data_IF_534489877642
#
_entry.id   IF_534489877642
#
_cell.length_a   1.000
_cell.length_b   1.000
_cell.length_c   1.000
_cell.angle_alpha   90.00
_cell.angle_beta   90.00
_cell.angle_gamma   90.00
#
_symmetry.space_group_name_H-M   'P 1'
#
loop_
_entity.id
_entity.type
_entity.pdbx_description
1 polymer ?
#
# COMPACT_ATOMS: atom_id res chain seq x y z
N UNK A 1 -0.73 -20.69 23.00
CA UNK A 1 -1.18 -20.51 21.70
C UNK A 1 -2.17 -21.39 20.98
N UNK A 2 -1.36 -22.65 20.43
CA UNK A 2 -2.42 -23.62 19.81
C UNK A 2 -3.07 -24.60 21.23
N UNK A 3 -4.08 -25.48 20.39
CA UNK A 3 -4.63 -26.64 20.73
C UNK A 3 -3.46 -27.72 20.50
N UNK A 4 -3.19 -28.31 21.55
CA UNK A 4 -2.26 -29.39 21.43
C UNK A 4 -2.98 -30.47 20.80
N UNK A 5 -4.40 -31.05 21.17
CA UNK A 5 -4.86 -31.89 20.51
C UNK A 5 -4.96 -32.03 18.86
N UNK A 6 -4.70 -30.85 18.62
CA UNK A 6 -5.33 -30.51 17.23
C UNK A 6 -4.51 -30.04 16.27
N UNK A 7 -3.30 -29.69 16.93
CA UNK A 7 -2.83 -28.48 16.07
C UNK A 7 -0.85 -28.59 16.15
N UNK A 8 -0.26 -28.72 15.62
CA UNK A 8 1.20 -28.83 15.72
C UNK A 8 1.93 -27.29 15.08
N UNK A 9 2.57 -26.94 15.50
CA UNK A 9 3.94 -25.84 15.03
C UNK A 9 4.86 -25.86 14.46
N UNK A 10 5.42 -26.11 13.33
CA UNK A 10 7.01 -26.00 12.96
C UNK A 10 6.78 -24.63 13.00
N UNK A 11 8.02 -24.31 13.91
CA UNK A 11 8.88 -23.05 13.43
C UNK A 11 10.24 -23.01 12.49
N UNK A 12 9.83 -21.82 11.22
CA UNK A 12 10.53 -22.47 10.22
C UNK A 12 11.93 -21.21 11.01
N UNK A 13 13.08 -21.49 10.79
CA UNK A 13 14.04 -20.85 10.74
C UNK A 13 15.27 -20.99 9.72
N UNK A 14 15.62 -19.50 9.93
CA UNK A 14 16.08 -19.90 8.39
C UNK A 14 15.44 -18.96 7.28
N UNK A 15 16.03 -18.55 6.11
CA UNK A 15 15.99 -18.46 4.65
C UNK A 15 15.23 -20.02 4.14
N UNK A 16 13.76 -20.10 3.63
CA UNK A 16 13.30 -21.27 2.51
C UNK A 16 14.30 -20.98 1.38
N UNK A 17 15.14 -22.23 0.72
CA UNK A 17 15.38 -22.14 -0.43
C UNK A 17 14.15 -21.88 -1.77
N UNK A 18 14.71 -21.29 -2.71
CA UNK A 18 13.87 -20.85 -3.60
C UNK A 18 13.94 -21.80 -4.45
N UNK A 19 13.10 -23.06 -4.46
CA UNK A 19 13.15 -23.97 -5.22
C UNK A 19 13.11 -23.79 -6.63
N UNK A 20 12.53 -23.13 -7.38
CA UNK A 20 12.39 -22.50 -8.44
C UNK A 20 13.76 -22.16 -9.35
N UNK A 21 14.77 -21.74 -8.57
CA UNK A 21 15.97 -21.44 -8.59
C UNK A 21 17.37 -22.46 -8.40
N UNK A 22 16.91 -23.56 -7.51
CA UNK A 22 18.11 -24.07 -7.15
C UNK A 22 17.59 -25.74 -7.94
N UNK A 23 18.93 -26.35 -7.76
CA UNK A 23 18.64 -27.74 -7.74
C UNK A 23 18.15 -28.98 -7.02
N UNK A 24 17.68 -29.86 -7.35
CA UNK A 24 16.93 -30.69 -6.33
C UNK A 24 17.73 -31.09 -5.12
N UNK A 25 19.22 -31.53 -5.65
CA UNK A 25 20.10 -31.67 -4.53
C UNK A 25 19.77 -31.14 -3.14
N UNK A 26 20.35 -30.01 -3.54
CA UNK A 26 20.39 -28.37 -2.79
C UNK A 26 18.97 -28.31 -2.38
N UNK A 27 17.82 -28.61 -3.02
CA UNK A 27 16.76 -28.14 -2.07
C UNK A 27 15.93 -29.23 -1.16
N UNK A 28 16.43 -30.64 -1.29
CA UNK A 28 16.81 -31.76 -0.36
C UNK A 28 17.15 -31.64 0.96
N UNK A 29 18.72 -31.27 0.40
CA UNK A 29 19.52 -30.67 1.46
C UNK A 29 19.13 -29.60 2.52
N UNK A 30 18.40 -28.66 2.95
CA UNK A 30 18.01 -27.92 2.90
C UNK A 30 16.97 -27.67 4.25
N UNK A 31 17.36 -27.86 5.32
CA UNK A 31 17.06 -28.21 6.63
C UNK A 31 15.10 -27.90 7.14
N UNK A 32 15.66 -26.67 6.14
CA UNK A 32 14.11 -26.20 6.49
C UNK A 32 12.86 -26.95 5.40
N UNK A 33 13.42 -27.38 4.54
CA UNK A 33 12.70 -27.79 3.92
C UNK A 33 12.69 -29.38 3.67
N UNK A 34 13.45 -29.91 4.73
CA UNK A 34 13.41 -30.91 5.18
C UNK A 34 12.44 -31.70 6.58
N UNK A 35 12.72 -30.48 6.79
CA UNK A 35 11.20 -30.66 8.10
C UNK A 35 10.07 -29.91 7.64
N UNK A 36 9.96 -29.88 6.09
CA UNK A 36 8.24 -29.22 6.26
C UNK A 36 8.00 -30.80 5.75
N UNK A 37 8.73 -31.21 4.54
CA UNK A 37 8.69 -32.44 3.89
C UNK A 37 8.14 -33.48 5.08
N UNK A 38 9.17 -33.78 6.02
CA UNK A 38 8.80 -34.81 7.03
C UNK A 38 7.54 -34.37 8.14
N UNK A 39 7.77 -33.16 8.69
CA UNK A 39 5.89 -32.72 9.08
C UNK A 39 4.82 -32.97 8.33
N UNK A 40 4.56 -32.69 6.85
CA UNK A 40 3.28 -32.80 5.95
C UNK A 40 3.49 -34.24 5.99
N UNK A 41 4.31 -35.45 5.35
CA UNK A 41 4.52 -36.73 5.47
C UNK A 41 4.10 -37.53 4.30
N UNK A 42 3.65 -36.64 3.19
CA UNK A 42 3.34 -37.10 2.12
C UNK A 42 4.42 -37.09 0.86
N UNK A 43 5.95 -36.91 1.74
CA UNK A 43 7.34 -37.02 0.42
C UNK A 43 6.77 -35.71 -0.99
N UNK A 44 7.46 -36.19 -1.80
CA UNK A 44 7.69 -34.78 -3.08
C UNK A 44 7.53 -35.79 -4.26
N UNK A 45 7.46 -34.88 -5.10
CA UNK A 45 7.36 -35.58 -6.59
C UNK A 45 6.57 -36.97 -6.87
N UNK A 46 7.68 -37.74 -7.41
CA UNK A 46 7.18 -39.48 -7.63
C UNK A 46 6.78 -40.22 -6.25
N UNK A 47 7.85 -39.61 -5.48
CA UNK A 47 7.51 -40.09 -4.07
C UNK A 47 6.04 -39.60 -2.95
N UNK A 48 5.26 -39.12 -3.61
CA UNK A 48 3.94 -38.18 -3.26
C UNK A 48 3.40 -39.10 -2.85
N UNK A 49 2.75 -38.94 -2.15
CA UNK A 49 1.56 -40.19 -1.78
C UNK A 49 0.36 -39.20 -0.53
N UNK A 50 -0.69 -38.73 -1.09
CA UNK A 50 -1.72 -37.73 -0.46
C UNK A 50 -2.31 -38.41 0.75
N UNK A 51 -2.67 -39.72 0.74
CA UNK A 51 -3.17 -41.07 1.48
C UNK A 51 -1.84 -40.68 3.36
N UNK A 52 -0.85 -40.24 2.91
CA UNK A 52 0.24 -40.45 4.06
C UNK A 52 0.43 -38.94 4.35
N UNK A 53 -0.71 -37.99 4.00
CA UNK A 53 -0.56 -36.66 4.45
C UNK A 53 -1.24 -36.67 6.36
N UNK A 54 -0.43 -36.26 7.01
CA UNK A 54 -0.73 -35.93 8.71
C UNK A 54 -1.35 -34.90 8.79
N UNK A 55 -1.49 -33.89 8.27
CA UNK A 55 -2.54 -32.95 8.48
C UNK A 55 -3.53 -32.71 6.91
N UNK A 56 -4.88 -32.60 6.88
CA UNK A 56 -5.92 -32.00 6.62
C UNK A 56 -5.77 -30.48 6.42
N UNK A 57 -4.81 -29.91 7.23
CA UNK A 57 -4.77 -28.44 6.83
C UNK A 57 -3.78 -27.76 7.55
N UNK A 58 -2.83 -27.35 6.05
CA UNK A 58 -1.53 -26.55 6.06
C UNK A 58 -1.73 -25.35 5.73
N UNK A 59 -1.34 -24.22 7.22
CA UNK A 59 -1.29 -22.92 7.31
C UNK A 59 -0.01 -22.19 7.70
N UNK A 60 -0.20 -21.45 6.96
CA UNK A 60 1.31 -20.85 6.41
C UNK A 60 0.70 -19.21 7.20
N UNK A 61 1.49 -19.27 8.29
CA UNK A 61 1.37 -17.88 8.98
C UNK A 61 3.12 -17.53 9.44
N UNK A 62 2.77 -16.03 8.97
CA UNK A 62 3.50 -15.17 8.19
C UNK A 62 3.43 -13.71 8.99
N UNK A 63 4.33 -12.80 9.16
CA UNK A 63 4.09 -11.33 9.54
C UNK A 63 3.51 -10.62 8.37
N UNK A 64 2.95 -9.33 8.53
CA UNK A 64 1.94 -8.96 7.47
C UNK A 64 2.96 -7.81 6.57
N UNK A 65 4.16 -8.13 6.94
CA UNK A 65 5.08 -7.81 6.56
C UNK A 65 5.59 -8.24 4.94
N UNK A 66 6.56 -6.91 4.47
CA UNK A 66 7.13 -7.39 3.01
C UNK A 66 8.47 -9.03 3.05
N UNK A 67 9.08 -9.28 4.25
CA UNK A 67 9.48 -9.66 4.57
C UNK A 67 8.69 -11.69 4.68
N UNK A 68 7.76 -11.49 5.44
CA UNK A 68 6.68 -12.02 5.48
C UNK A 68 5.95 -13.04 4.73
N UNK A 69 5.83 -11.77 3.55
CA UNK A 69 5.17 -12.02 1.97
C UNK A 69 6.24 -12.77 1.01
N UNK A 70 7.49 -12.50 1.45
CA UNK A 70 8.74 -13.42 0.34
C UNK A 70 9.01 -14.87 1.04
N UNK A 71 8.24 -14.84 2.48
CA UNK A 71 9.03 -16.20 2.61
C UNK A 71 7.24 -16.98 2.63
N UNK A 72 6.14 -16.26 2.67
CA UNK A 72 4.89 -17.10 2.16
C UNK A 72 4.99 -17.14 0.42
N UNK A 73 5.79 -16.52 -0.04
CA UNK A 73 5.96 -17.25 -1.48
C UNK A 73 6.76 -18.16 -1.71
N UNK A 74 8.15 -18.20 -1.24
CA UNK A 74 8.73 -19.25 -1.19
C UNK A 74 8.48 -20.76 -0.56
N UNK A 75 7.72 -21.29 0.49
CA UNK A 75 6.66 -21.93 0.89
C UNK A 75 5.66 -22.19 -0.05
N UNK A 76 5.21 -20.92 -0.63
CA UNK A 76 3.68 -21.52 -1.72
C UNK A 76 4.83 -21.93 -2.93
N UNK A 77 5.70 -21.67 -3.79
CA UNK A 77 6.83 -22.06 -4.55
C UNK A 77 7.24 -23.60 -4.50
N UNK A 78 7.11 -23.35 -3.07
CA UNK A 78 7.69 -25.17 -2.27
C UNK A 78 6.50 -26.03 -2.59
N UNK A 79 5.32 -25.87 -2.25
CA UNK A 79 4.17 -26.56 -2.17
C UNK A 79 4.09 -26.82 -3.56
N UNK A 80 3.93 -25.72 -4.86
CA UNK A 80 3.17 -26.17 -6.13
C UNK A 80 4.01 -26.71 -6.59
N UNK A 81 5.77 -26.54 -6.67
CA UNK A 81 6.66 -27.30 -7.36
C UNK A 81 6.99 -28.77 -6.84
N UNK A 82 7.06 -29.40 -5.79
CA UNK A 82 7.13 -30.11 -5.30
C UNK A 82 6.24 -31.22 -4.44
N UNK A 83 4.85 -30.65 -4.66
CA UNK A 83 3.74 -31.28 -3.02
C UNK A 83 2.39 -30.77 -4.03
N UNK A 84 2.12 -30.11 -5.44
CA UNK A 84 1.18 -29.46 -6.02
C UNK A 84 -0.25 -30.48 -5.60
N UNK A 85 -0.31 -31.61 -5.08
CA UNK A 85 -1.59 -32.18 -5.23
C UNK A 85 -2.26 -32.12 -3.15
N UNK A 86 -1.55 -31.41 -3.01
CA UNK A 86 -2.10 -30.77 -1.47
C UNK A 86 -3.06 -29.28 -1.72
N UNK A 87 -2.14 -28.74 -2.70
CA UNK A 87 -3.17 -27.45 -3.29
C UNK A 87 -4.32 -27.68 -3.51
N UNK A 88 -4.58 -28.69 -4.52
CA UNK A 88 -5.43 -29.38 -5.43
C UNK A 88 -6.64 -29.92 -4.31
N UNK A 89 -6.21 -31.03 -3.57
CA UNK A 89 -7.03 -31.41 -2.50
C UNK A 89 -7.54 -30.15 -1.19
N UNK A 90 -7.31 -28.87 -1.48
CA UNK A 90 -7.55 -27.89 -0.64
C UNK A 90 -7.03 -28.05 0.94
N UNK A 91 -5.79 -28.20 0.53
CA UNK A 91 -5.08 -28.89 2.13
C UNK A 91 -4.17 -27.40 2.64
N UNK A 92 -3.93 -26.53 1.67
CA UNK A 92 -3.45 -25.39 2.13
C UNK A 92 -3.82 -24.02 2.50
N UNK A 93 -3.63 -23.53 3.15
CA UNK A 93 -4.18 -22.14 3.73
C UNK A 93 -3.17 -20.97 4.28
N UNK A 94 -3.63 -19.93 3.89
CA UNK A 94 -2.60 -18.97 4.19
C UNK A 94 -3.86 -17.96 6.02
N UNK A 95 -2.71 -17.64 7.17
CA UNK A 95 -3.33 -17.58 8.48
C UNK A 95 -4.18 -15.57 7.68
N UNK A 96 -4.87 -14.85 8.66
CA UNK A 96 -5.03 -13.83 8.27
C UNK A 96 -5.25 -12.92 9.86
N UNK A 97 -4.17 -12.89 10.13
CA UNK A 97 -4.02 -12.15 11.14
C UNK A 97 -4.60 -10.84 11.45
N UNK A 98 -5.44 -10.19 12.59
CA UNK A 98 -5.39 -8.63 12.45
C UNK A 98 -4.74 -7.63 12.13
N UNK A 99 -4.72 -6.37 11.80
CA UNK A 99 -3.86 -5.39 11.57
C UNK A 99 -3.73 -4.73 12.85
N UNK A 100 -5.45 -4.41 12.86
CA UNK A 100 -5.52 -3.43 14.57
C UNK A 100 -6.10 -4.59 15.70
N UNK A 101 -5.74 -4.19 16.29
CA UNK A 101 -6.66 -3.62 18.15
C UNK A 101 -7.24 -2.71 18.63
N UNK A 102 -8.35 -2.78 18.38
CA UNK A 102 -9.09 -1.50 19.10
C UNK A 102 -10.28 -1.77 20.01
N UNK A 103 -9.57 -0.86 21.37
CA UNK A 103 -10.22 -0.78 22.29
C UNK A 103 -11.17 -0.37 23.05
N UNK A 104 -11.93 -0.62 23.91
CA UNK A 104 -13.01 0.10 24.06
C UNK A 104 -13.11 -0.12 25.36
N UNK A 105 -13.01 0.79 26.52
CA UNK A 105 -12.95 0.13 27.74
C UNK A 105 -12.25 -1.36 28.01
N UNK A 106 -12.73 -1.85 28.45
CA UNK A 106 -12.42 -3.60 29.06
C UNK A 106 -13.01 -4.64 27.90
N UNK A 107 -13.14 -4.32 25.99
CA UNK A 107 -13.65 -4.85 25.52
C UNK A 107 -12.38 -4.46 23.74
N UNK A 108 -11.65 -5.82 23.48
CA UNK A 108 -10.83 -5.33 22.36
C UNK A 108 -12.04 -5.71 21.20
N UNK A 109 -11.53 -5.43 19.98
CA UNK A 109 -11.82 -5.92 18.67
C UNK A 109 -10.72 -6.11 17.70
N UNK A 110 -10.86 -6.98 16.85
CA UNK A 110 -9.62 -6.90 15.97
C UNK A 110 -10.34 -6.69 14.72
N UNK A 111 -9.14 -6.27 13.92
CA UNK A 111 -9.89 -5.54 12.94
C UNK A 111 -8.67 -6.08 11.49
N UNK A 112 -9.04 -6.65 10.58
CA UNK A 112 -8.41 -7.49 9.71
C UNK A 112 -8.43 -6.44 8.13
N UNK A 113 -8.69 -4.76 8.19
CA UNK A 113 -8.53 -3.89 7.14
C UNK A 113 -8.81 -2.49 7.33
N UNK A 114 -7.74 -1.71 6.81
CA UNK A 114 -7.78 -0.63 7.29
C UNK A 114 -9.16 0.20 7.16
N UNK A 115 -9.54 0.19 6.15
CA UNK A 115 -11.21 0.45 5.46
C UNK A 115 -12.00 -0.03 6.50
N UNK A 116 -11.88 -0.92 7.15
CA UNK A 116 -12.68 -1.29 8.31
C UNK A 116 -12.16 -0.30 9.45
N UNK A 117 -11.30 -0.30 9.64
CA UNK A 117 -10.68 0.87 10.60
C UNK A 117 -11.10 2.34 10.42
N UNK A 118 -11.20 2.82 9.55
CA UNK A 118 -11.43 4.07 8.93
C UNK A 118 -13.44 4.29 8.94
N UNK A 119 -13.99 2.77 9.07
CA UNK A 119 -15.44 3.04 8.79
C UNK A 119 -15.97 2.93 10.02
N UNK A 120 -15.14 2.55 11.25
CA UNK A 120 -15.15 2.77 12.41
C UNK A 120 -14.83 4.14 13.29
N UNK A 121 -13.76 4.40 12.75
CA UNK A 121 -13.24 5.89 13.10
C UNK A 121 -14.43 7.09 12.99
N UNK A 122 -14.95 6.65 11.85
CA UNK A 122 -16.02 7.88 10.82
C UNK A 122 -17.06 7.80 10.79
N UNK A 123 -17.48 6.64 11.27
CA UNK A 123 -18.81 5.85 11.14
C UNK A 123 -20.02 6.89 11.92
N UNK A 124 -19.59 7.52 13.27
CA UNK A 124 -20.52 8.27 14.06
C UNK A 124 -20.37 9.63 13.78
N UNK A 125 -19.21 10.27 13.35
CA UNK A 125 -18.77 11.84 13.08
C UNK A 125 -18.66 12.41 11.46
N UNK A 126 -19.43 11.86 10.94
CA UNK A 126 -19.67 12.24 9.12
C UNK A 126 -20.57 13.40 8.76
N UNK A 127 -21.55 12.96 10.07
CA UNK A 127 -22.58 14.43 10.26
C UNK A 127 -21.88 15.43 10.60
N UNK A 128 -20.86 15.43 11.51
CA UNK A 128 -20.53 16.13 12.13
C UNK A 128 -19.00 17.19 11.45
N UNK A 129 -18.73 16.38 10.18
CA UNK A 129 -17.29 16.86 9.87
C UNK A 129 -17.46 17.84 8.46
N UNK A 130 -16.57 18.61 8.59
CA UNK A 130 -16.74 19.76 8.10
C UNK A 130 -15.40 20.01 7.46
N UNK A 131 -15.52 20.14 5.71
CA UNK A 131 -14.14 20.43 5.26
C UNK A 131 -13.94 21.75 4.73
N UNK A 132 -13.46 22.94 4.87
CA UNK A 132 -13.32 23.78 4.21
C UNK A 132 -12.24 24.46 3.61
N UNK A 133 -12.66 24.93 2.25
CA UNK A 133 -11.34 24.66 1.14
C UNK A 133 -10.40 25.88 1.31
N UNK A 134 -9.59 26.01 0.73
CA UNK A 134 -8.79 27.60 0.33
C UNK A 134 -9.65 28.76 0.26
N UNK A 135 -11.19 28.53 -0.49
CA UNK A 135 -11.77 29.44 -0.96
C UNK A 135 -12.85 29.89 0.08
N UNK A 136 -12.80 28.97 1.35
CA UNK A 136 -13.79 29.02 2.26
C UNK A 136 -15.05 28.50 1.85
N UNK A 137 -14.99 28.18 1.12
CA UNK A 137 -16.15 27.02 0.29
C UNK A 137 -16.37 25.96 1.49
N UNK A 138 -17.48 25.68 2.07
CA UNK A 138 -18.23 24.22 3.14
C UNK A 138 -18.12 22.78 2.75
N UNK A 139 -17.68 21.68 2.92
CA UNK A 139 -17.96 20.53 2.32
C UNK A 139 -18.68 19.65 3.54
N UNK A 140 -19.76 19.14 3.37
CA UNK A 140 -20.05 18.02 4.23
C UNK A 140 -19.51 16.87 4.40
N UNK A 141 -18.77 16.12 4.85
CA UNK A 141 -18.27 15.14 4.75
C UNK A 141 -19.20 14.00 5.45
N UNK A 142 -19.39 13.06 4.10
CA UNK A 142 -20.59 12.17 4.48
C UNK A 142 -19.82 10.43 3.61
N UNK A 143 -20.11 9.46 3.96
CA UNK A 143 -19.61 8.39 3.72
C UNK A 143 -19.40 8.28 2.22
N UNK A 144 -20.29 8.48 1.51
CA UNK A 144 -20.23 8.26 0.23
C UNK A 144 -19.41 9.11 -0.50
N UNK A 145 -19.22 10.62 0.33
CA UNK A 145 -18.06 11.29 -0.15
C UNK A 145 -16.71 11.10 0.18
N UNK A 146 -16.61 10.78 1.12
CA UNK A 146 -15.47 9.87 2.11
C UNK A 146 -14.93 8.55 1.23
N UNK A 147 -15.38 7.69 0.72
CA UNK A 147 -15.05 6.18 -0.11
C UNK A 147 -15.40 7.05 -1.90
N UNK A 148 -15.54 8.02 -2.18
CA UNK A 148 -15.20 8.36 -3.46
C UNK A 148 -14.21 9.31 -3.38
N UNK A 149 -13.56 10.24 -1.97
CA UNK A 149 -12.24 10.77 -1.81
C UNK A 149 -11.14 10.24 -2.00
N UNK A 150 -11.32 8.98 -0.81
CA UNK A 150 -10.21 7.86 -0.50
C UNK A 150 -9.64 6.93 -2.29
N UNK A 151 -10.87 6.81 -2.83
CA UNK A 151 -10.86 5.97 -3.70
C UNK A 151 -9.80 6.78 -4.81
N UNK A 152 -10.00 8.58 -5.20
CA UNK A 152 -9.97 9.22 -5.77
C UNK A 152 -8.49 9.14 -5.91
N UNK A 153 -7.91 9.26 -4.58
CA UNK A 153 -6.95 10.03 -3.44
C UNK A 153 -5.95 8.88 -4.00
N UNK A 154 -6.20 7.12 -3.84
CA UNK A 154 -5.23 6.58 -4.23
C UNK A 154 -4.91 5.89 -5.52
N UNK A 155 -5.88 6.80 -6.42
CA UNK A 155 -5.87 7.33 -8.19
C UNK A 155 -4.64 8.75 -7.93
N UNK A 156 -4.67 9.62 -7.36
CA UNK A 156 -3.94 10.17 -7.53
C UNK A 156 -2.71 10.43 -7.47
N UNK A 157 -2.28 9.33 -6.24
CA UNK A 157 -1.08 9.12 -5.38
C UNK A 157 -0.42 7.70 -6.30
N UNK A 158 -1.21 6.98 -7.42
CA UNK A 158 -0.55 6.02 -8.20
C UNK A 158 0.07 6.83 -9.40
N UNK A 159 -1.02 8.01 -9.53
CA UNK A 159 -0.13 8.93 -10.43
C UNK A 159 1.21 9.52 -10.62
N UNK A 160 0.95 9.95 -9.32
CA UNK A 160 1.81 10.98 -9.01
C UNK A 160 3.13 10.26 -8.67
N UNK A 161 3.08 9.07 -8.13
CA UNK A 161 4.18 8.04 -8.10
C UNK A 161 4.72 7.77 -9.42
N UNK A 162 4.30 7.49 -10.07
CA UNK A 162 4.37 7.43 -11.77
C UNK A 162 5.47 8.02 -12.34
N UNK A 163 4.83 9.83 -12.07
CA UNK A 163 5.16 10.64 -12.69
C UNK A 163 6.42 11.10 -11.56
N UNK A 164 6.95 10.53 -10.56
CA UNK A 164 8.32 10.61 -9.82
C UNK A 164 9.15 9.81 -10.15
N UNK A 165 8.36 8.48 -10.82
CA UNK A 165 9.65 7.74 -11.00
C UNK A 165 10.03 8.09 -12.65
N UNK A 166 9.46 8.98 -13.39
CA UNK A 166 9.56 8.63 -14.78
C UNK A 166 10.38 10.22 -14.76
N UNK A 167 10.10 10.95 -13.86
CA UNK A 167 10.84 12.26 -14.18
C UNK A 167 11.32 13.49 -12.87
N UNK A 168 11.95 12.21 -12.01
CA UNK A 168 12.25 12.42 -10.92
C UNK A 168 11.60 12.82 -8.88
N UNK A 169 12.02 12.48 -8.04
CA UNK A 169 11.40 12.17 -7.13
C UNK A 169 10.67 13.86 -6.79
N UNK A 170 11.13 15.19 -6.77
CA UNK A 170 10.79 16.59 -7.01
C UNK A 170 9.97 16.87 -7.87
N UNK A 171 9.23 16.05 -8.76
CA UNK A 171 8.34 16.88 -9.90
C UNK A 171 6.79 17.00 -9.41
N UNK A 172 6.28 16.04 -8.78
CA UNK A 172 5.33 16.43 -8.24
C UNK A 172 5.30 17.28 -6.61
N UNK A 173 6.35 17.57 -5.84
CA UNK A 173 6.22 18.30 -4.99
C UNK A 173 6.35 19.90 -5.84
N UNK A 174 7.21 20.07 -6.76
CA UNK A 174 7.22 21.45 -7.43
C UNK A 174 5.94 21.80 -8.43
N UNK A 175 5.29 20.69 -8.55
CA UNK A 175 3.87 20.88 -9.59
C UNK A 175 2.96 21.58 -8.61
N UNK A 176 2.79 20.51 -7.34
CA UNK A 176 1.88 20.95 -5.90
C UNK A 176 1.95 22.41 -5.52
N UNK A 177 3.48 23.05 -5.37
CA UNK A 177 3.94 24.15 -5.18
C UNK A 177 3.66 25.61 -5.68
N UNK A 178 3.84 24.79 -7.39
CA UNK A 178 3.56 25.92 -8.19
C UNK A 178 2.29 26.42 -8.53
N UNK A 179 1.19 25.41 -8.24
CA UNK A 179 0.08 25.23 -8.30
C UNK A 179 -0.34 24.73 -9.79
N UNK A 180 0.53 24.02 -10.25
CA UNK A 180 0.59 23.59 -11.83
C UNK A 180 -1.16 22.54 -12.32
N UNK A 181 -1.18 21.80 -11.37
CA UNK A 181 -2.75 21.03 -11.52
C UNK A 181 -3.75 21.68 -11.32
N UNK A 182 -3.82 22.75 -10.39
CA UNK A 182 -5.12 23.67 -10.44
C UNK A 182 -5.04 24.92 -11.44
N UNK A 183 -4.01 25.25 -11.84
CA UNK A 183 -4.17 26.26 -13.38
C UNK A 183 -4.10 25.93 -14.52
N UNK A 184 -4.50 24.25 -14.73
CA UNK A 184 -4.16 23.38 -15.43
C UNK A 184 -3.36 23.99 -16.58
N UNK A 185 -1.85 23.84 -16.10
CA UNK A 185 -0.59 24.38 -17.11
C UNK A 185 -0.27 22.78 -17.98
N UNK A 186 -0.21 23.19 -19.53
CA UNK A 186 -0.01 21.83 -20.41
C UNK A 186 0.91 22.18 -20.76
N UNK A 187 1.28 23.39 -21.03
CA UNK A 187 2.68 23.45 -21.62
C UNK A 187 3.95 24.43 -21.35
N UNK A 188 5.27 24.69 -21.74
CA UNK A 188 6.22 25.29 -21.19
C UNK A 188 5.36 26.89 -21.44
N UNK A 189 5.23 27.57 -22.70
CA UNK A 189 4.65 28.70 -22.53
C UNK A 189 3.93 29.25 -21.29
N UNK A 190 2.72 28.55 -21.34
CA UNK A 190 2.37 28.72 -20.20
C UNK A 190 2.63 28.80 -18.99
N UNK A 191 3.58 27.86 -18.11
CA UNK A 191 4.39 27.84 -17.13
C UNK A 191 4.94 29.29 -17.29
N UNK A 192 6.05 30.12 -18.07
CA UNK A 192 6.72 30.69 -18.21
C UNK A 192 5.80 32.14 -17.57
N UNK A 193 4.92 31.67 -18.81
CA UNK A 193 3.55 32.93 -18.07
C UNK A 193 2.91 32.93 -16.41
N UNK A 194 2.95 31.86 -16.34
CA UNK A 194 2.38 31.46 -15.21
C UNK A 194 3.32 31.92 -13.90
N UNK A 195 4.84 31.21 -13.73
CA UNK A 195 6.41 31.83 -13.48
C UNK A 195 6.27 33.37 -13.34
N UNK A 196 5.99 34.24 -14.35
CA UNK A 196 5.95 35.64 -14.12
C UNK A 196 5.16 36.54 -13.73
N UNK A 197 4.02 35.65 -13.35
CA UNK A 197 3.09 36.14 -12.93
C UNK A 197 2.94 36.12 -11.42
N UNK A 198 3.60 35.39 -10.80
CA UNK A 198 4.18 35.13 -9.51
C UNK A 198 5.48 35.58 -9.07
N UNK A 199 6.05 36.39 -10.06
CA UNK A 199 7.48 36.65 -9.42
C UNK A 199 6.88 38.21 -8.93
N UNK A 200 5.76 38.92 -9.59
CA UNK A 200 5.26 40.20 -9.91
C UNK A 200 4.58 40.47 -8.61
N UNK A 201 3.32 39.36 -8.58
CA UNK A 201 2.19 39.35 -7.52
C UNK A 201 2.56 38.74 -6.22
N UNK A 202 3.37 38.44 -5.23
CA UNK A 202 3.70 37.83 -4.16
C UNK A 202 3.04 37.98 -3.13
N UNK A 203 1.93 38.68 -2.60
CA UNK A 203 0.85 38.98 -1.82
C UNK A 203 -0.29 37.66 -1.90
N UNK A 204 -0.04 36.63 -0.97
CA UNK A 204 -0.46 35.80 -0.63
C UNK A 204 -0.70 34.19 -1.08
N UNK A 205 0.23 34.07 -1.77
CA UNK A 205 0.80 32.44 -2.09
C UNK A 205 1.39 31.90 -1.16
N UNK A 206 1.79 31.10 -1.30
CA UNK A 206 2.37 30.30 0.23
C UNK A 206 3.80 30.03 -1.09
N UNK A 207 4.16 29.99 -2.05
CA UNK A 207 5.37 29.65 -2.70
C UNK A 207 5.22 30.80 -3.95
N UNK A 208 6.34 31.62 -3.63
CA UNK A 208 7.09 32.20 -4.83
C UNK A 208 7.83 31.58 -5.65
N UNK A 209 7.52 32.00 -7.12
CA UNK A 209 8.42 31.35 -8.08
C UNK A 209 8.84 32.21 -8.88
N UNK A 210 10.14 31.63 -9.28
CA UNK A 210 11.32 32.61 -9.57
C UNK A 210 11.97 31.96 -10.77
N UNK A 211 12.17 32.27 -12.46
CA UNK A 211 12.26 31.42 -13.37
C UNK A 211 14.39 31.90 -13.21
N UNK A 212 15.26 30.40 -13.03
CA UNK A 212 16.69 30.54 -12.99
C UNK A 212 17.16 30.70 -14.31
N UNK A 213 16.66 29.36 -15.04
CA UNK A 213 17.07 29.24 -16.55
C UNK A 213 16.38 28.14 -17.56
N UNK A 214 16.16 28.58 -18.31
CA UNK A 214 15.95 27.98 -19.69
C UNK A 214 16.87 27.16 -20.51
N UNK A 215 16.70 25.83 -20.55
CA UNK A 215 17.35 25.22 -21.80
C UNK A 215 16.36 24.41 -22.40
N UNK A 216 17.01 23.50 -23.55
CA UNK A 216 16.11 23.37 -24.66
C UNK A 216 15.58 21.91 -24.37
N UNK A 217 15.90 20.97 -23.13
CA UNK A 217 14.79 19.95 -22.79
C UNK A 217 14.52 20.42 -21.41
N UNK A 218 14.90 21.29 -20.38
CA UNK A 218 14.38 21.22 -19.33
C UNK A 218 14.18 23.01 -18.36
N UNK A 219 13.70 23.31 -17.30
CA UNK A 219 13.49 24.61 -17.23
C UNK A 219 14.04 24.65 -15.82
N UNK A 220 14.90 25.16 -15.31
CA UNK A 220 15.12 25.43 -13.69
C UNK A 220 14.23 26.54 -13.10
N UNK A 221 13.32 26.29 -11.85
CA UNK A 221 12.74 27.21 -11.07
C UNK A 221 13.00 27.25 -9.64
N UNK A 222 12.89 28.15 -8.98
CA UNK A 222 13.26 28.77 -7.98
C UNK A 222 11.64 28.35 -6.98
N UNK A 223 11.52 27.72 -6.22
CA UNK A 223 10.40 28.03 -5.26
C UNK A 223 10.80 28.89 -3.85
N UNK A 224 10.28 29.56 -3.18
CA UNK A 224 10.59 29.99 -2.18
C UNK A 224 9.35 30.20 -0.89
N UNK A 225 9.02 29.36 -0.28
CA UNK A 225 8.22 29.27 0.67
C UNK A 225 7.75 30.75 1.42
N UNK A 226 6.84 31.15 1.70
CA UNK A 226 6.76 32.49 1.90
C UNK A 226 6.78 32.61 3.70
N UNK A 227 6.63 31.58 4.00
CA UNK A 227 5.96 31.44 5.54
C UNK A 227 7.91 31.58 6.39
N UNK A 228 8.34 30.55 5.70
CA UNK A 228 9.64 30.30 6.16
C UNK A 228 10.72 31.01 5.16
N UNK A 229 11.03 31.28 4.56
CA UNK A 229 11.75 31.49 3.23
C UNK A 229 12.63 30.53 2.84
N UNK A 230 12.23 28.99 3.24
CA UNK A 230 13.01 28.38 1.99
C UNK A 230 12.95 28.71 0.56
N UNK A 231 13.94 28.14 0.13
CA UNK A 231 14.52 28.30 -1.18
C UNK A 231 14.88 26.61 -1.70
N UNK A 232 13.89 26.23 -2.56
CA UNK A 232 14.14 24.76 -2.92
C UNK A 232 14.43 25.25 -4.80
N UNK A 233 15.24 24.24 -5.55
CA UNK A 233 15.24 24.90 -7.20
C UNK A 233 14.79 23.04 -7.28
N UNK A 234 14.04 23.15 -8.32
CA UNK A 234 13.88 22.42 -9.47
C UNK A 234 14.00 22.65 -10.74
N UNK A 235 14.45 21.36 -11.29
CA UNK A 235 14.66 20.99 -12.80
C UNK A 235 13.28 19.95 -13.51
N UNK A 236 12.85 20.50 -13.77
CA UNK A 236 11.68 20.05 -14.13
C UNK A 236 11.89 20.18 -16.15
N UNK A 237 11.67 18.49 -16.42
CA UNK A 237 12.44 18.80 -18.03
C UNK A 237 10.57 18.56 -18.59
N UNK A 238 10.61 19.16 -19.83
CA UNK A 238 9.66 19.31 -20.93
C UNK A 238 8.99 17.95 -21.52
N UNK A 239 9.50 16.99 -21.29
CA UNK A 239 8.59 15.65 -21.45
C UNK A 239 7.52 15.04 -20.54
N UNK A 240 8.12 15.70 -18.56
CA UNK A 240 6.95 15.69 -18.11
C UNK A 240 5.60 16.50 -18.10
N UNK A 241 5.68 17.43 -18.64
CA UNK A 241 4.11 18.50 -18.89
C UNK A 241 3.63 17.48 -20.51
N UNK A 242 4.12 16.88 -21.10
CA UNK A 242 3.68 16.24 -22.13
C UNK A 242 3.38 14.92 -21.73
N UNK A 243 3.54 13.91 -20.26
CA UNK A 243 3.68 12.62 -19.92
C UNK A 243 2.36 12.99 -20.28
N UNK A 244 1.73 11.56 -20.21
CA UNK A 244 0.30 11.05 -19.92
C UNK A 244 -0.12 10.53 -18.54
N UNK A 245 0.84 10.46 -17.85
CA UNK A 245 0.63 10.22 -16.08
C UNK A 245 0.52 11.24 -16.24
N UNK A 246 0.90 13.01 -15.86
CA UNK A 246 0.26 14.44 -15.80
C UNK A 246 -1.18 14.50 -16.28
N UNK A 247 -0.96 14.26 -17.25
CA UNK A 247 -2.67 14.76 -18.10
C UNK A 247 -3.56 13.84 -17.11
N UNK A 248 -3.06 12.72 -16.66
CA UNK A 248 -4.47 12.23 -15.28
C UNK A 248 -3.98 12.26 -14.56
N UNK A 249 -2.54 12.52 -14.04
CA UNK A 249 -3.06 13.34 -12.40
C UNK A 249 -4.03 14.76 -12.59
N UNK A 250 -3.51 15.62 -13.49
CA UNK A 250 -3.96 16.42 -13.69
C UNK A 250 -6.01 15.80 -13.71
N UNK A 251 -6.59 15.50 -14.65
CA UNK A 251 -7.31 14.82 -14.19
C UNK A 251 -8.28 14.43 -13.02
N UNK A 252 -7.49 13.61 -12.41
CA UNK A 252 -8.00 13.16 -10.93
C UNK A 252 -7.80 14.19 -9.86
N UNK A 253 -7.10 15.24 -9.96
CA UNK A 253 -6.88 16.46 -9.64
C UNK A 253 -8.49 17.16 -9.29
N UNK A 254 -8.38 17.52 -10.68
CA UNK A 254 -10.17 18.24 -10.78
C UNK A 254 -11.07 17.62 -10.17
N UNK A 255 -10.93 16.20 -10.59
CA UNK A 255 -12.16 15.25 -9.38
C UNK A 255 -12.19 15.63 -8.25
N UNK A 256 -10.92 15.57 -7.63
CA UNK A 256 -10.42 15.84 -6.42
C UNK A 256 -11.09 17.10 -6.04
N UNK A 257 -10.79 18.72 -6.30
CA UNK A 257 -11.73 19.51 -6.35
C UNK A 257 -12.66 19.70 -6.36
N UNK A 258 -13.06 19.51 -7.54
CA UNK A 258 -15.07 19.15 -7.66
C UNK A 258 -15.74 18.49 -6.38
N UNK A 259 -15.23 17.47 -5.96
CA UNK A 259 -15.88 16.62 -4.88
C UNK A 259 -15.26 17.59 -3.47
N UNK A 260 -14.22 17.79 -3.13
CA UNK A 260 -13.78 18.26 -1.96
C UNK A 260 -13.03 19.69 -1.54
N UNK A 261 -13.03 20.53 -2.75
CA UNK A 261 -12.51 21.75 -3.00
C UNK A 261 -11.42 21.71 -2.77
N UNK A 262 -10.30 22.96 -3.08
CA UNK A 262 -9.23 23.65 -3.69
C UNK A 262 -8.14 23.50 -2.36
N UNK A 263 -6.85 22.39 -2.14
CA UNK A 263 -5.77 22.77 -1.06
C UNK A 263 -5.49 24.22 -0.94
N UNK A 264 -5.26 24.53 0.05
CA UNK A 264 -5.31 23.97 1.24
C UNK A 264 -6.75 24.35 2.28
N UNK A 265 -6.49 23.55 3.34
CA UNK A 265 -7.54 23.01 3.45
C UNK A 265 -7.73 22.78 5.29
N UNK A 266 -9.38 23.75 5.69
CA UNK A 266 -9.37 23.43 7.44
C UNK A 266 -10.63 22.31 7.62
N UNK A 267 -10.48 21.35 8.79
CA UNK A 267 -10.74 20.51 8.77
C UNK A 267 -11.65 20.56 10.09
N UNK A 268 -12.91 20.60 10.51
CA UNK A 268 -13.85 20.98 11.92
C UNK A 268 -14.49 20.17 11.98
N UNK A 269 -14.53 18.99 13.39
CA UNK A 269 -15.40 18.69 14.31
C UNK A 269 -15.65 18.86 15.78
N UNK A 270 -16.78 19.60 15.43
CA UNK A 270 -17.58 20.10 16.98
C UNK A 270 -16.23 21.17 16.86
N UNK A 271 -15.57 21.74 18.00
CA UNK A 271 -14.44 22.44 18.55
C UNK A 271 -13.12 22.25 18.22
N UNK A 272 -12.93 21.30 17.51
CA UNK A 272 -11.46 21.10 17.12
C UNK A 272 -11.39 21.30 15.71
N UNK A 273 -10.27 21.69 15.53
CA UNK A 273 -10.15 22.03 13.97
C UNK A 273 -8.81 21.92 13.83
N UNK A 274 -8.24 21.21 12.53
CA UNK A 274 -6.58 21.16 12.34
C UNK A 274 -6.63 21.75 10.78
N UNK A 275 -5.94 21.94 10.34
CA UNK A 275 -5.27 21.88 8.81
C UNK A 275 -4.74 21.27 7.66
N UNK A 276 -4.83 20.89 6.46
CA UNK A 276 -4.05 20.50 6.14
C UNK A 276 -3.87 21.15 4.29
N UNK A 277 -2.70 21.03 4.01
CA UNK A 277 -2.33 21.81 2.88
C UNK A 277 -2.26 20.55 1.79
N UNK A 278 -1.85 19.39 1.72
CA UNK A 278 -2.61 18.44 0.18
C UNK A 278 -3.70 18.04 0.65
N UNK A 279 -4.22 17.39 -0.08
CA UNK A 279 -5.11 16.10 -0.34
C UNK A 279 -4.83 14.95 0.30
N UNK A 280 -3.41 13.92 0.64
CA UNK A 280 -2.76 13.45 1.38
C UNK A 280 -2.57 13.78 2.88
N UNK A 281 -2.50 15.47 3.03
CA UNK A 281 -2.85 15.81 4.36
C UNK A 281 -3.95 15.85 4.89
N UNK A 282 -4.74 16.23 4.03
CA UNK A 282 -6.58 16.20 4.11
C UNK A 282 -7.14 14.65 4.66
N UNK A 283 -6.50 13.80 4.09
CA UNK A 283 -7.21 12.58 4.60
C UNK A 283 -6.05 12.23 6.07
N UNK A 284 -5.01 11.78 6.06
CA UNK A 284 -4.57 11.68 7.41
C UNK A 284 -5.03 12.89 8.29
N UNK A 285 -5.00 14.13 8.25
CA UNK A 285 -5.91 14.88 9.13
C UNK A 285 -7.30 14.84 9.51
N UNK A 286 -8.14 14.31 8.62
CA UNK A 286 -9.48 13.91 8.94
C UNK A 286 -9.47 12.70 9.83
N UNK A 287 -8.42 11.45 9.54
CA UNK A 287 -8.23 10.21 10.49
C UNK A 287 -8.11 10.80 11.61
N UNK A 288 -6.69 11.30 11.99
CA UNK A 288 -6.36 11.79 13.25
C UNK A 288 -7.36 13.06 14.39
N UNK A 289 -8.26 13.34 13.69
CA UNK A 289 -9.29 14.26 14.44
C UNK A 289 -10.40 13.38 14.66
N UNK A 290 -10.67 12.20 14.11
CA UNK A 290 -11.64 11.10 13.87
C UNK A 290 -11.15 10.03 15.38
N UNK A 291 -9.90 9.72 15.20
CA UNK A 291 -9.27 9.12 15.98
C UNK A 291 -9.20 9.46 17.49
N UNK A 292 -9.31 10.83 17.40
CA UNK A 292 -9.59 11.51 18.98
C UNK A 292 -10.78 10.50 20.12
N UNK A 293 -10.32 10.09 21.08
CA UNK A 293 -10.97 8.99 22.10
C UNK A 293 -11.24 7.64 22.07
N UNK A 294 -10.67 7.37 20.74
CA UNK A 294 -10.50 5.62 20.37
C UNK A 294 -9.04 5.36 20.57
N UNK A 295 -8.75 4.53 21.48
CA UNK A 295 -7.34 3.77 21.12
C UNK A 295 -7.73 2.33 20.22
N UNK A 296 -6.57 2.61 19.44
CA UNK A 296 -6.01 1.29 18.67
C UNK A 296 -4.25 1.12 18.77
N UNK A 297 -4.44 -0.70 18.78
CA UNK A 297 -2.67 -0.43 18.73
C UNK A 297 -3.09 -1.17 17.33
N UNK A 298 -1.95 -0.93 16.42
CA UNK A 298 -1.20 -1.54 14.84
C UNK A 298 -0.73 -2.89 15.22
N UNK A 299 -0.27 -4.35 14.60
CA UNK A 299 0.12 -4.88 14.86
C UNK A 299 1.17 -4.83 13.40
N UNK A 300 2.58 -4.65 14.03
CA UNK A 300 3.65 -5.03 12.35
C UNK A 300 3.99 -6.19 12.31
N UNK A 301 3.71 -7.41 13.37
CA UNK A 301 3.85 -8.60 13.14
C UNK A 301 3.48 -9.58 14.24
N UNK A 302 3.31 -10.65 14.00
CA UNK A 302 2.63 -11.61 14.79
C UNK A 302 3.88 -11.95 16.15
N UNK A 303 4.92 -11.24 16.19
CA UNK A 303 5.86 -11.31 17.31
C UNK A 303 5.71 -10.30 18.52
N UNK A 304 4.62 -9.26 17.88
CA UNK A 304 4.03 -8.09 19.00
C UNK A 304 2.27 -8.46 19.43
N UNK A 305 2.12 -10.13 18.95
CA UNK A 305 0.84 -10.42 19.54
C UNK A 305 1.17 -11.62 21.00
N UNK A 306 0.26 -10.94 22.10
CA UNK A 306 0.21 -11.88 23.30
C UNK A 306 -0.39 -13.54 22.55
N UNK A 307 0.45 -14.35 23.53
CA UNK A 307 -0.44 -15.99 23.24
C UNK A 307 -2.06 -15.14 23.16
N UNK A 308 -2.60 -14.95 23.87
CA UNK A 308 -4.19 -15.38 23.78
C UNK A 308 -4.38 -14.61 22.81
N UNK A 309 -3.91 -13.46 21.99
CA UNK A 309 -4.40 -12.64 21.11
C UNK A 309 -4.22 -13.23 19.95
N UNK A 310 -3.28 -13.85 19.79
CA UNK A 310 -2.61 -15.20 18.59
C UNK A 310 -3.65 -16.09 18.53
N UNK A 311 -3.53 -17.08 19.79
CA UNK A 311 -4.52 -18.22 19.65
C UNK A 311 -6.12 -17.67 18.87
N UNK A 312 -6.44 -16.48 19.49
CA UNK A 312 -8.00 -15.87 19.14
C UNK A 312 -8.19 -15.70 17.80
N UNK A 313 -6.86 -14.90 17.09
CA UNK A 313 -6.93 -14.43 15.79
C UNK A 313 -6.25 -15.01 14.96
N UNK A 314 -5.37 -16.17 15.00
CA UNK A 314 -5.05 -16.65 14.19
C UNK A 314 -5.21 -18.42 14.59
N UNK A 315 -5.52 -19.11 15.78
CA UNK A 315 -4.72 -20.74 16.19
C UNK A 315 -6.14 -21.12 16.28
N UNK A 316 -7.38 -20.42 16.93
CA UNK A 316 -8.80 -21.37 17.03
C UNK A 316 -9.32 -21.44 16.31
N UNK A 317 -9.91 -22.48 15.43
CA UNK A 317 -10.84 -22.47 14.47
C UNK A 317 -12.13 -21.91 14.69
N UNK A 318 -12.62 -21.25 15.79
CA UNK A 318 -13.95 -21.04 15.48
C UNK A 318 -13.68 -19.13 15.51
N UNK A 319 -12.63 -18.55 15.43
CA UNK A 319 -12.33 -16.86 15.45
C UNK A 319 -11.74 -16.68 14.47
N UNK A 320 -10.44 -17.32 13.97
CA UNK A 320 -9.43 -17.26 13.28
C UNK A 320 -10.06 -16.94 11.59
N UNK A 321 -9.53 -16.23 10.86
CA UNK A 321 -9.42 -16.50 9.74
C UNK A 321 -8.43 -16.82 8.89
N UNK A 322 -8.85 -17.63 8.18
CA UNK A 322 -8.11 -18.34 7.02
C UNK A 322 -8.46 -18.25 5.84
N UNK A 323 -7.27 -17.98 4.45
CA UNK A 323 -7.59 -17.66 3.25
C UNK A 323 -7.13 -19.21 2.72
N UNK A 324 -8.09 -20.04 2.30
CA UNK A 324 -7.45 -21.54 1.79
C UNK A 324 -6.67 -21.02 -0.21
N UNK A 325 -5.88 -21.96 -0.46
CA UNK A 325 -5.10 -21.83 -1.48
C UNK A 325 -5.91 -22.36 -2.59
N UNK A 326 -6.47 -21.62 -3.35
CA UNK A 326 -6.85 -22.59 -4.54
C UNK A 326 -5.78 -22.31 -5.79
N UNK A 327 -5.94 -23.11 -7.31
CA UNK A 327 -5.19 -23.19 -8.25
C UNK A 327 -6.52 -22.75 -9.18
N UNK A 328 -6.55 -22.08 -10.00
CA UNK A 328 -7.96 -22.04 -11.10
C UNK A 328 -7.37 -22.79 -12.26
N UNK A 329 -5.85 -22.30 -12.77
CA UNK A 329 -5.71 -22.77 -13.60
C UNK A 329 -3.75 -22.97 -13.54
N UNK A 330 -3.33 -24.05 -13.96
CA UNK A 330 -1.83 -24.79 -13.34
C UNK A 330 -1.26 -24.03 -13.86
N UNK A 331 -1.37 -23.95 -15.13
CA UNK A 331 -0.27 -23.43 -16.25
C UNK A 331 -0.29 -21.97 -16.05
N UNK A 332 -0.92 -21.04 -15.60
CA UNK A 332 -0.93 -19.82 -15.74
C UNK A 332 -0.30 -19.30 -14.41
N UNK A 333 -0.53 -20.76 -13.27
CA UNK A 333 -0.04 -20.71 -11.91
C UNK A 333 2.03 -20.93 -12.05
N UNK A 334 1.92 -21.87 -13.15
CA UNK A 334 3.45 -22.31 -13.68
C UNK A 334 4.41 -21.28 -14.40
N UNK A 335 3.37 -20.32 -15.34
CA UNK A 335 4.01 -19.47 -15.76
C UNK A 335 4.41 -18.01 -14.70
N UNK A 336 3.11 -17.40 -13.85
CA UNK A 336 3.52 -16.79 -13.05
C UNK A 336 4.69 -16.78 -11.82
N UNK A 337 5.02 -18.30 -11.24
CA UNK A 337 6.11 -18.87 -10.61
C UNK A 337 7.46 -18.60 -11.25
N UNK A 338 7.03 -19.00 -12.45
CA UNK A 338 8.60 -18.93 -13.36
C UNK A 338 8.88 -18.09 -13.98
N UNK A 339 8.22 -16.96 -13.87
CA UNK A 339 8.13 -15.68 -13.87
C UNK A 339 9.07 -14.83 -12.71
N UNK A 340 8.17 -14.86 -11.71
CA UNK A 340 8.36 -14.03 -10.45
C UNK A 340 9.52 -14.66 -9.73
N UNK A 341 10.14 -16.17 -9.47
CA UNK A 341 10.77 -16.97 -8.75
C UNK A 341 12.08 -17.11 -9.59
N UNK A 342 11.89 -17.69 -10.85
CA UNK A 342 12.96 -18.22 -12.10
C UNK A 342 14.12 -16.98 -12.02
N UNK A 343 14.88 -17.30 -12.85
CA UNK A 343 16.19 -17.17 -12.55
C UNK A 343 16.44 -15.96 -13.53
N UNK A 344 15.51 -16.12 -14.78
CA UNK A 344 15.11 -14.75 -15.87
C UNK A 344 14.87 -13.24 -14.64
N UNK A 345 15.42 -12.17 -15.56
CA UNK A 345 15.57 -10.78 -14.63
C UNK A 345 14.57 -10.51 -15.66
N UNK A 346 14.30 -9.74 -17.13
CA UNK A 346 13.81 -9.24 -17.80
C UNK A 346 12.27 -9.53 -17.92
N UNK A 347 12.09 -10.48 -17.33
CA UNK A 347 10.33 -11.10 -17.65
C UNK A 347 9.57 -10.16 -16.17
N UNK A 348 10.77 -10.67 -15.44
CA UNK A 348 10.42 -10.17 -13.90
C UNK A 348 10.25 -8.75 -13.66
N UNK A 349 11.23 -8.18 -14.15
CA UNK A 349 11.20 -7.08 -14.54
C UNK A 349 10.56 -6.24 -15.03
N UNK A 350 9.87 -6.59 -16.60
CA UNK A 350 8.34 -6.35 -17.21
C UNK A 350 7.24 -6.58 -16.18
N UNK A 351 7.29 -7.40 -15.99
CA UNK A 351 5.47 -7.79 -14.96
C UNK A 351 5.52 -6.38 -13.66
N UNK A 352 7.01 -6.44 -13.65
CA UNK A 352 7.03 -5.65 -12.16
C UNK A 352 6.48 -4.10 -12.54
N UNK A 353 7.32 -3.58 -13.84
CA UNK A 353 7.17 -2.42 -14.31
C UNK A 353 5.27 -2.15 -15.00
N UNK A 354 4.86 -3.43 -15.37
CA UNK A 354 3.37 -3.23 -15.71
C UNK A 354 2.47 -3.28 -14.72
N UNK A 355 2.76 -4.18 -13.43
CA UNK A 355 1.93 -3.99 -12.46
C UNK A 355 2.36 -3.15 -11.27
N UNK A 356 3.14 -2.48 -11.28
CA UNK A 356 3.38 -1.49 -10.38
C UNK A 356 2.52 -0.25 -9.85
N UNK A 357 1.57 -0.26 -10.98
CA UNK A 357 0.70 0.71 -10.49
C UNK A 357 -0.59 -0.36 -9.19
N UNK A 358 -0.51 -1.35 -9.17
CA UNK A 358 -1.71 -2.25 -8.27
C UNK A 358 -0.60 -2.52 -7.29
N UNK A 359 0.14 -1.92 -7.20
CA UNK A 359 0.94 -2.26 -5.75
C UNK A 359 0.33 -1.25 -4.69
N UNK A 360 0.05 -1.41 -3.14
CA UNK A 360 -0.80 -0.73 -2.81
C UNK A 360 0.42 -0.32 -1.32
N UNK A 361 1.00 -1.47 -1.12
CA UNK A 361 2.14 -1.14 0.55
C UNK A 361 3.80 -1.07 -0.19
N UNK A 362 4.12 0.19 -0.62
CA UNK A 362 5.48 -0.28 -0.66
C UNK A 362 6.11 -0.14 0.85
N UNK A 363 7.13 -0.15 1.39
CA UNK A 363 7.97 0.06 2.59
C UNK A 363 8.53 0.45 2.08
N UNK A 364 8.82 1.92 1.77
CA UNK A 364 9.95 2.28 1.35
C UNK A 364 10.60 3.64 2.56
#
# INVERSE_FOLDING_TARGET
>A
ARDRHTQAILPLRGKILNVEKSRIDKVLGNDAIQALITAIGTGVRDEFDLEKARYHKIVLLTDADVDGAHIRTLALTLLFREMQPLIEAGYVYIAKPPLYRLTRGQKHRYIERETELEDILLGDKFEKLEVHDHDGKVFKLTEARWKRFTRLLKQYEGWASALRAAHGSGVVSFMQQARMLEEQITDIPALLRHVASHESNGAGDAYRLSLIEERPTEIIIRTIEAKTGLATTHNLRHSALEAGEYRRLAGVHRDLVELIGTPAFSIRLGETATEADTFEDLHDSILAIAQKGIEYYRFKGLGEMDPDELRETTMDPATRTLAQVTMEDAASADLVFSMLMGDQVEPRRAFIEENARLVTNLDV
#
